data_IF_124587925021
#
_entry.id   IF_124587925021
#
_cell.length_a   1.000
_cell.length_b   1.000
_cell.length_c   1.000
_cell.angle_alpha   90.00
_cell.angle_beta   90.00
_cell.angle_gamma   90.00
#
_symmetry.space_group_name_H-M   'P 1'
#
loop_
_entity.id
_entity.type
_entity.pdbx_description
1 polymer ?
#
# COMPACT_ATOMS: atom_id res chain seq x y z
N UNK A 1 13.86 7.50 21.95
CA UNK A 1 13.41 6.23 21.79
C UNK A 1 13.54 5.80 20.10
N UNK A 2 14.10 4.80 19.46
CA UNK A 2 13.89 4.45 18.20
C UNK A 2 11.91 3.87 18.20
N UNK A 3 11.53 5.07 17.96
CA UNK A 3 9.59 4.22 17.30
C UNK A 3 9.59 3.50 16.28
N UNK A 4 9.47 2.09 16.89
CA UNK A 4 9.50 0.60 16.19
C UNK A 4 8.16 1.30 14.94
N UNK A 5 8.04 1.41 14.08
CA UNK A 5 6.94 1.46 13.26
C UNK A 5 6.45 -0.07 13.18
N UNK A 6 5.25 0.09 13.37
CA UNK A 6 4.71 -1.20 13.41
C UNK A 6 4.91 -1.91 11.62
N UNK A 7 5.23 -3.59 12.02
CA UNK A 7 5.50 -4.02 10.59
C UNK A 7 4.28 -5.22 10.34
N UNK A 8 4.10 -5.69 9.18
CA UNK A 8 3.32 -6.32 9.40
C UNK A 8 4.16 -7.37 7.66
N UNK A 9 3.50 -8.91 7.77
CA UNK A 9 4.33 -9.91 7.20
C UNK A 9 2.96 -9.91 6.27
N UNK A 10 3.33 -10.37 4.55
CA UNK A 10 2.12 -10.49 3.30
C UNK A 10 2.64 -11.36 2.71
N UNK A 11 2.10 -12.43 2.36
CA UNK A 11 2.61 -13.35 1.39
C UNK A 11 1.66 -13.06 0.71
N UNK A 12 1.97 -13.86 -0.93
CA UNK A 12 1.01 -13.27 -1.88
C UNK A 12 1.19 -14.38 -3.23
N UNK A 13 0.37 -14.77 -3.85
CA UNK A 13 0.21 -15.71 -4.86
C UNK A 13 1.34 -15.08 -5.82
N UNK A 14 2.47 -15.88 -6.19
CA UNK A 14 3.68 -15.88 -7.51
C UNK A 14 2.74 -14.65 -8.40
N UNK A 15 2.11 -15.17 -9.41
CA UNK A 15 1.64 -14.57 -9.95
C UNK A 15 1.30 -12.91 -9.55
N UNK A 16 0.93 -13.10 -8.67
CA UNK A 16 0.05 -11.24 -8.19
C UNK A 16 1.70 -10.75 -7.81
N UNK A 17 2.70 -11.15 -7.49
CA UNK A 17 3.97 -11.03 -6.38
C UNK A 17 5.07 -10.83 -8.08
N UNK A 18 4.68 -11.66 -8.97
CA UNK A 18 5.34 -11.07 -10.43
C UNK A 18 5.08 -9.85 -11.01
N UNK A 19 3.48 -8.88 -10.85
CA UNK A 19 2.89 -8.10 -11.27
C UNK A 19 3.70 -7.19 -10.47
N UNK A 20 3.79 -7.34 -9.20
CA UNK A 20 4.01 -6.20 -8.26
C UNK A 20 5.41 -6.29 -8.89
N UNK A 21 6.33 -7.37 -9.11
CA UNK A 21 7.86 -6.76 -8.96
C UNK A 21 7.47 -6.14 -10.55
N UNK A 22 7.25 -6.38 -11.64
CA UNK A 22 7.26 -6.07 -13.11
C UNK A 22 7.03 -4.41 -12.66
N UNK A 23 5.68 -3.78 -11.88
CA UNK A 23 4.97 -2.85 -11.81
C UNK A 23 5.97 -2.00 -11.08
N UNK A 24 6.98 -2.47 -9.87
CA UNK A 24 7.76 -1.41 -9.17
C UNK A 24 9.08 -1.69 -9.83
N UNK A 25 9.81 -2.09 -10.98
CA UNK A 25 10.70 -1.88 -11.88
C UNK A 25 10.42 -0.59 -12.97
N UNK A 26 9.12 -0.62 -13.43
CA UNK A 26 8.50 0.32 -14.14
C UNK A 26 9.04 1.52 -13.62
N UNK A 27 9.01 1.01 -12.42
CA UNK A 27 8.54 3.10 -11.79
C UNK A 27 10.13 3.46 -10.62
N UNK A 28 11.49 2.55 -11.01
CA UNK A 28 12.38 2.11 -10.67
C UNK A 28 12.58 2.33 -8.99
N UNK A 29 11.48 1.54 -8.18
CA UNK A 29 11.44 1.10 -7.05
C UNK A 29 11.33 -0.35 -6.51
N UNK A 30 10.95 -0.46 -5.49
CA UNK A 30 11.42 -1.79 -4.75
C UNK A 30 9.53 -2.20 -4.54
N UNK A 31 9.35 -3.37 -4.52
CA UNK A 31 8.13 -4.11 -4.35
C UNK A 31 7.33 -3.05 -2.48
N UNK A 32 8.32 -3.15 -1.36
CA UNK A 32 7.91 -2.72 -0.42
C UNK A 32 7.50 -1.10 -0.38
N UNK A 33 8.35 -0.40 -1.24
CA UNK A 33 7.87 1.28 -1.69
C UNK A 33 6.65 1.35 -2.20
N UNK A 34 6.32 0.27 -3.42
CA UNK A 34 5.16 0.28 -4.27
C UNK A 34 3.94 0.39 -3.28
N UNK A 35 4.11 -1.25 -2.82
CA UNK A 35 2.77 -1.55 -1.54
C UNK A 35 2.51 -0.10 -0.39
N UNK A 36 3.70 0.31 -0.19
CA UNK A 36 3.27 1.44 0.11
C UNK A 36 2.66 2.65 0.09
N UNK A 37 2.98 2.88 -0.98
CA UNK A 37 1.86 3.74 -2.06
C UNK A 37 0.39 3.74 -2.20
N UNK A 38 0.58 2.36 -2.60
CA UNK A 38 -1.13 2.05 -2.95
C UNK A 38 -1.78 1.59 -1.88
N UNK A 39 -1.31 1.35 -0.49
CA UNK A 39 -1.96 1.53 0.92
C UNK A 39 -2.05 3.14 1.44
N UNK A 40 -1.06 3.80 1.04
CA UNK A 40 -1.04 5.07 1.52
C UNK A 40 -2.73 5.23 0.81
N UNK A 41 -2.67 5.04 -1.06
CA UNK A 41 -3.44 6.03 -1.30
C UNK A 41 -4.91 5.09 -0.88
N UNK A 42 -4.91 4.10 -0.92
CA UNK A 42 -6.43 3.40 -0.06
C UNK A 42 -7.01 3.80 0.89
N UNK A 43 -5.81 4.22 1.77
CA UNK A 43 -6.03 4.85 3.25
C UNK A 43 -6.57 6.54 3.48
N UNK A 44 -6.05 6.82 2.55
CA UNK A 44 -6.72 8.92 1.62
C UNK A 44 -8.27 8.46 1.41
N UNK A 45 -8.76 7.39 0.53
CA UNK A 45 -9.71 7.12 -0.01
C UNK A 45 -10.66 6.60 0.51
N UNK A 46 -10.45 5.74 1.75
CA UNK A 46 -11.29 5.44 2.62
C UNK A 46 -11.55 6.19 3.70
N UNK A 47 -10.55 7.39 3.92
CA UNK A 47 -10.93 8.51 4.67
C UNK A 47 -11.95 9.33 4.01
N UNK A 48 -11.85 9.57 3.18
CA UNK A 48 -12.65 10.66 1.99
C UNK A 48 -13.61 9.99 2.49
N UNK A 49 -14.13 8.59 2.18
CA UNK A 49 -15.42 7.93 1.94
C UNK A 49 -15.83 8.59 3.63
N UNK A 50 -15.74 7.90 3.96
CA UNK A 50 -15.84 7.62 5.32
C UNK A 50 -16.31 9.18 6.25
N UNK A 51 -15.83 10.37 5.71
CA UNK A 51 -16.09 11.30 5.99
C UNK A 51 -17.54 12.08 5.47
N UNK A 52 -17.50 11.73 3.85
CA UNK A 52 -19.45 11.35 3.06
C UNK A 52 -20.19 11.24 3.92
N UNK A 53 -20.19 9.49 4.31
CA UNK A 53 -21.33 8.87 4.67
C UNK A 53 -21.74 9.60 6.20
N UNK A 54 -20.53 10.30 7.24
CA UNK A 54 -21.24 11.36 8.51
C UNK A 54 -21.65 12.09 7.88
N UNK A 55 -21.81 13.17 7.21
CA UNK A 55 -22.51 14.27 6.52
C UNK A 55 -23.81 14.18 5.70
N UNK A 56 -23.73 13.07 5.71
CA UNK A 56 -25.52 12.34 4.92
C UNK A 56 -26.20 11.97 6.06
#
# INVERSE_FOLDING_TARGET
MPTKKPRTTVTFDQEDYEELEQWAESEFRSVPQLILVIVKKALIERRASKQKEKNE
#
